data_IF_221480667226
#
_entry.id   IF_221480667226
#
_cell.length_a   1.000
_cell.length_b   1.000
_cell.length_c   1.000
_cell.angle_alpha   90.00
_cell.angle_beta   90.00
_cell.angle_gamma   90.00
#
_symmetry.space_group_name_H-M   'P 1'
#
loop_
_entity.id
_entity.type
_entity.pdbx_description
1 polymer ?
#
# COMPACT_ATOMS: atom_id res chain seq x y z
N UNK A 1 6.05 -1.79 -16.56
CA UNK A 1 7.21 -2.18 -15.43
C UNK A 1 6.56 -0.45 -14.07
N UNK A 2 6.41 -0.74 -13.12
CA UNK A 2 5.92 -0.22 -11.67
C UNK A 2 7.28 1.26 -11.88
N UNK A 3 6.56 2.44 -11.84
CA UNK A 3 7.25 3.51 -12.14
C UNK A 3 8.44 3.82 -11.04
N UNK A 4 9.11 4.21 -11.12
CA UNK A 4 10.08 4.90 -9.65
C UNK A 4 9.44 6.15 -9.44
N UNK A 5 8.97 6.26 -7.87
CA UNK A 5 8.63 7.25 -7.19
C UNK A 5 9.47 7.98 -6.62
N UNK A 6 9.18 9.43 -6.96
CA UNK A 6 10.50 10.66 -6.54
C UNK A 6 9.35 11.08 -5.05
N UNK A 7 9.34 10.56 -3.83
CA UNK A 7 8.74 10.94 -2.82
C UNK A 7 9.20 12.68 -2.54
N UNK A 8 8.48 13.22 -2.30
CA UNK A 8 8.21 15.03 -1.88
C UNK A 8 7.51 14.93 -0.25
N UNK A 9 7.24 15.33 1.07
CA UNK A 9 6.63 14.77 1.64
C UNK A 9 6.27 16.61 2.05
N UNK A 10 4.96 16.85 2.45
CA UNK A 10 4.42 18.07 2.41
C UNK A 10 3.31 18.07 3.67
N UNK A 11 4.36 18.12 5.00
CA UNK A 11 3.43 16.83 6.26
C UNK A 11 2.80 18.49 6.85
N UNK A 12 1.67 17.78 7.31
CA UNK A 12 0.18 18.19 7.49
C UNK A 12 -0.46 19.27 7.46
N UNK A 13 0.16 19.94 6.30
CA UNK A 13 0.04 21.11 5.49
C UNK A 13 -1.64 20.86 4.78
N UNK A 14 -2.29 21.57 4.65
CA UNK A 14 -4.14 21.85 3.77
C UNK A 14 -4.89 20.39 5.04
N UNK A 15 -4.04 20.11 5.93
CA UNK A 15 -5.29 19.32 7.01
C UNK A 15 -5.64 20.51 7.97
N UNK A 16 -7.27 20.61 7.38
CA UNK A 16 -8.02 21.11 8.74
C UNK A 16 -8.24 20.65 10.26
N UNK A 17 -7.65 19.87 9.85
CA UNK A 17 -8.06 18.96 11.24
C UNK A 17 -6.96 17.70 11.52
N UNK A 18 -6.89 17.50 12.65
CA UNK A 18 -5.93 16.74 12.78
C UNK A 18 -6.57 15.00 13.61
N UNK A 19 -6.58 14.03 12.90
CA UNK A 19 -7.20 12.48 12.82
C UNK A 19 -6.33 11.94 13.70
N UNK A 20 -7.36 11.05 14.48
CA UNK A 20 -6.70 10.60 15.90
C UNK A 20 -5.66 9.76 16.28
N UNK A 21 -5.13 9.33 14.67
CA UNK A 21 -4.05 8.61 14.60
C UNK A 21 -2.75 8.81 13.61
N UNK A 22 -3.39 10.17 13.59
CA UNK A 22 -1.97 11.02 12.76
C UNK A 22 -1.19 12.30 13.51
N UNK A 23 0.05 11.87 13.12
CA UNK A 23 1.16 12.73 13.82
C UNK A 23 2.39 12.74 12.33
N UNK A 24 1.78 13.27 11.70
CA UNK A 24 3.18 13.76 10.84
C UNK A 24 4.39 14.56 11.50
N UNK A 25 3.85 15.08 12.25
CA UNK A 25 5.02 16.58 12.78
C UNK A 25 6.12 14.82 13.52
N UNK A 26 5.56 14.27 14.22
CA UNK A 26 6.85 12.82 14.31
C UNK A 26 7.27 11.79 13.43
N UNK A 27 6.37 11.73 12.42
CA UNK A 27 6.53 10.78 11.28
C UNK A 27 7.69 11.54 10.47
N UNK A 28 7.30 12.38 10.22
CA UNK A 28 8.12 13.28 9.04
C UNK A 28 9.53 14.25 9.52
N UNK A 29 9.08 14.50 11.04
CA UNK A 29 10.27 15.56 11.59
C UNK A 29 10.54 16.76 10.77
N UNK A 30 9.78 16.99 9.89
CA UNK A 30 10.09 18.20 9.12
C UNK A 30 9.16 19.41 8.74
N UNK A 31 9.73 20.97 8.62
CA UNK A 31 8.25 21.58 8.37
C UNK A 31 8.51 21.87 6.32
N UNK A 32 7.32 22.29 5.92
CA UNK A 32 6.58 22.09 4.65
C UNK A 32 8.44 22.66 3.75
N UNK A 33 8.50 21.31 2.57
CA UNK A 33 9.81 22.07 1.49
C UNK A 33 10.15 23.24 1.08
N UNK A 34 10.99 24.08 0.87
CA UNK A 34 11.21 25.05 0.07
C UNK A 34 11.52 24.62 -1.48
N UNK A 35 10.68 25.73 -2.27
CA UNK A 35 11.04 25.05 -3.52
C UNK A 35 12.72 24.78 -3.79
N UNK A 36 13.77 25.19 -3.20
CA UNK A 36 14.69 24.55 -3.47
C UNK A 36 15.26 23.21 -2.73
N UNK A 37 14.35 22.97 -2.12
CA UNK A 37 14.82 21.54 -1.37
C UNK A 37 14.18 20.56 -2.05
N UNK A 38 12.89 21.22 -2.59
CA UNK A 38 12.16 20.09 -3.66
C UNK A 38 13.02 19.67 -4.73
N UNK A 39 13.56 20.97 -5.16
CA UNK A 39 14.08 21.20 -6.38
C UNK A 39 15.75 20.00 -5.89
N UNK A 40 16.59 19.94 -4.94
CA UNK A 40 17.60 18.94 -4.87
C UNK A 40 17.21 17.99 -4.13
N UNK A 41 15.89 17.37 -3.86
CA UNK A 41 15.39 16.42 -3.54
C UNK A 41 15.51 15.73 -4.93
N UNK A 42 14.71 16.22 -5.90
CA UNK A 42 14.29 15.76 -7.32
C UNK A 42 15.82 15.43 -7.95
N UNK A 43 16.31 16.09 -8.03
CA UNK A 43 17.75 16.16 -8.60
C UNK A 43 19.10 14.87 -8.22
N UNK A 44 18.67 14.93 -6.86
CA UNK A 44 19.58 13.96 -6.01
C UNK A 44 19.15 12.65 -6.87
N UNK A 45 17.46 12.38 -6.75
CA UNK A 45 16.94 11.26 -6.83
C UNK A 45 17.10 10.32 -8.47
N UNK A 46 17.02 11.85 -9.49
CA UNK A 46 17.36 11.80 -11.15
C UNK A 46 19.02 11.37 -11.33
N UNK A 47 20.24 11.93 -9.97
CA UNK A 47 21.59 11.38 -10.32
C UNK A 47 21.66 10.08 -10.32
N UNK A 48 20.82 9.67 -9.10
CA UNK A 48 21.22 8.03 -8.62
C UNK A 48 20.39 7.02 -10.21
N UNK A 49 21.33 7.01 -10.99
CA UNK A 49 21.25 5.92 -12.10
C UNK A 49 20.56 4.57 -12.23
N UNK A 50 19.86 4.40 -11.07
CA UNK A 50 18.85 3.58 -10.98
C UNK A 50 17.80 3.63 -11.83
N UNK A 51 17.81 4.54 -12.31
CA UNK A 51 16.56 4.42 -13.64
C UNK A 51 16.83 4.43 -14.82
N UNK A 52 18.41 3.90 -15.17
CA UNK A 52 18.76 3.67 -16.68
C UNK A 52 17.82 2.21 -17.33
N UNK A 53 17.52 1.68 -16.60
CA UNK A 53 16.57 0.40 -17.10
C UNK A 53 15.45 0.02 -16.98
N UNK A 54 14.79 1.07 -16.35
CA UNK A 54 13.48 1.53 -15.87
C UNK A 54 12.46 2.61 -16.85
N UNK A 55 11.36 2.92 -16.72
CA UNK A 55 10.55 3.60 -16.78
C UNK A 55 11.30 5.07 -16.46
N UNK A 56 10.93 6.47 -16.99
CA UNK A 56 11.35 7.70 -16.23
C UNK A 56 9.93 7.99 -15.20
N UNK A 57 10.76 8.27 -14.05
CA UNK A 57 10.28 8.53 -12.85
C UNK A 57 9.02 9.38 -12.47
N UNK A 58 7.88 9.25 -11.58
CA UNK A 58 7.26 10.46 -11.55
C UNK A 58 7.39 10.77 -9.75
N UNK A 59 7.08 12.27 -9.99
CA UNK A 59 7.33 12.99 -8.68
C UNK A 59 6.00 13.05 -8.00
N UNK A 60 6.09 11.97 -6.43
CA UNK A 60 4.80 12.16 -6.08
C UNK A 60 4.92 13.06 -4.85
N UNK A 61 3.88 13.86 -4.55
CA UNK A 61 3.71 14.99 -3.21
C UNK A 61 2.79 13.72 -2.50
N UNK A 62 3.27 13.94 -1.27
CA UNK A 62 2.55 12.62 -0.41
C UNK A 62 2.88 13.66 1.60
N UNK A 63 1.88 13.08 2.42
CA UNK A 63 2.07 13.74 3.79
C UNK A 63 0.45 14.29 3.92
N UNK A 64 0.53 15.74 3.81
CA UNK A 64 -0.71 16.51 4.17
C UNK A 64 -1.49 16.57 2.70
N UNK A 65 -2.61 17.30 2.89
CA UNK A 65 -3.29 17.27 1.47
C UNK A 65 -2.89 18.63 0.25
N UNK A 66 -2.24 17.80 -0.38
CA UNK A 66 -1.57 18.71 -1.40
C UNK A 66 -2.71 20.03 -2.18
N UNK A 67 -4.05 19.58 -2.34
CA UNK A 67 -5.24 20.29 -3.28
C UNK A 67 -5.94 21.32 -2.05
N UNK A 68 -5.44 21.21 -0.71
CA UNK A 68 -6.38 21.78 0.32
C UNK A 68 -4.84 23.34 0.28
N UNK A 69 -3.49 22.96 0.34
CA UNK A 69 -2.84 23.71 0.28
C UNK A 69 -3.30 25.21 -0.88
N UNK A 70 -2.29 26.58 0.02
CA UNK A 70 -2.64 27.86 -0.52
C UNK A 70 -2.34 27.46 -1.58
N UNK A 71 -2.99 28.31 -2.70
CA UNK A 71 -3.13 28.20 -4.56
C UNK A 71 -1.35 28.47 -4.73
N UNK A 72 -1.17 29.69 -4.35
CA UNK A 72 0.45 30.68 -5.06
C UNK A 72 1.39 29.25 -4.51
N UNK A 73 1.36 28.40 -3.20
CA UNK A 73 2.32 27.67 -2.79
C UNK A 73 2.07 25.87 -3.94
N UNK A 74 0.49 25.69 -3.61
CA UNK A 74 0.63 24.67 -4.32
C UNK A 74 0.83 24.93 -6.56
N UNK A 75 0.37 25.97 -6.84
CA UNK A 75 0.96 26.53 -7.90
C UNK A 75 2.48 26.05 -8.00
N UNK A 76 3.46 26.85 -7.81
CA UNK A 76 4.78 26.80 -7.21
C UNK A 76 4.96 24.92 -7.49
N UNK A 77 4.54 24.34 -6.23
CA UNK A 77 5.08 23.17 -6.29
C UNK A 77 5.14 22.62 -7.63
N UNK A 78 3.73 22.59 -8.42
CA UNK A 78 3.37 22.22 -9.63
C UNK A 78 4.02 22.66 -10.12
N UNK A 79 4.35 23.80 -10.82
CA UNK A 79 5.41 24.90 -11.52
C UNK A 79 6.76 23.79 -12.19
N UNK A 80 7.35 23.73 -10.63
CA UNK A 80 8.70 23.38 -10.72
C UNK A 80 8.73 21.88 -10.86
N UNK A 81 7.61 21.03 -10.60
CA UNK A 81 7.85 19.75 -11.08
C UNK A 81 7.57 19.36 -12.35
N UNK A 82 6.51 20.32 -13.05
CA UNK A 82 6.05 20.32 -14.32
C UNK A 82 7.21 20.86 -15.14
N UNK A 83 8.01 21.51 -14.95
CA UNK A 83 9.29 21.27 -15.75
C UNK A 83 9.85 20.65 -15.67
N UNK A 84 10.36 19.62 -14.88
CA UNK A 84 11.01 18.26 -15.42
C UNK A 84 10.06 17.74 -16.21
N UNK A 85 9.19 17.65 -15.90
CA UNK A 85 8.10 16.98 -17.11
C UNK A 85 7.99 17.44 -18.41
N UNK A 86 8.15 18.70 -18.50
CA UNK A 86 8.19 19.12 -20.00
C UNK A 86 10.04 19.07 -20.27
N UNK A 87 10.76 18.48 -19.91
CA UNK A 87 12.55 18.58 -19.69
C UNK A 87 12.16 17.08 -20.42
N UNK A 88 11.21 15.94 -20.31
CA UNK A 88 10.86 14.30 -20.31
C UNK A 88 11.94 14.22 -19.26
N UNK A 89 12.10 14.04 -18.28
CA UNK A 89 13.10 14.03 -16.84
C UNK A 89 12.06 12.96 -16.40
N UNK A 90 10.63 13.04 -15.99
CA UNK A 90 10.33 12.90 -15.42
C UNK A 90 8.38 12.05 -16.56
N UNK A 91 7.86 11.11 -15.87
CA UNK A 91 6.55 10.41 -16.62
C UNK A 91 5.39 11.57 -16.43
N UNK A 92 5.22 12.18 -15.26
CA UNK A 92 4.31 12.91 -14.51
C UNK A 92 4.46 13.28 -13.57
N UNK A 93 3.31 13.65 -12.60
CA UNK A 93 3.16 14.23 -10.95
C UNK A 93 1.78 13.45 -11.09
N UNK A 94 2.32 13.01 -9.15
CA UNK A 94 1.59 11.89 -8.65
C UNK A 94 1.14 13.03 -7.05
N UNK A 95 -0.19 12.90 -7.06
CA UNK A 95 -0.72 13.86 -5.62
C UNK A 95 -1.11 12.84 -5.00
N UNK A 96 -1.11 13.32 -3.41
CA UNK A 96 -2.12 12.80 -2.47
C UNK A 96 -2.91 13.93 -1.71
N UNK A 97 -4.46 13.50 -1.51
CA UNK A 97 -5.04 14.63 -1.60
C UNK A 97 -6.57 13.90 -0.31
N UNK A 98 -7.18 14.73 0.42
CA UNK A 98 -8.89 14.53 0.92
C UNK A 98 -9.29 14.60 -0.06
N UNK A 99 -10.69 13.86 -0.12
CA UNK A 99 -11.89 13.91 -0.41
C UNK A 99 -12.55 15.12 -0.95
N UNK A 100 -12.32 15.90 -0.20
CA UNK A 100 -13.05 16.72 0.02
C UNK A 100 -12.51 18.37 -0.07
N UNK A 101 -11.23 18.25 -0.44
CA UNK A 101 -10.56 19.41 -1.44
C UNK A 101 -9.98 19.43 -2.54
N UNK A 102 -11.56 18.35 -3.43
CA UNK A 102 -11.36 18.82 -4.75
C UNK A 102 -12.30 19.25 -5.28
N UNK A 103 -12.52 20.05 -6.42
CA UNK A 103 -13.79 20.80 -7.49
C UNK A 103 -13.19 20.64 -9.22
N UNK A 104 -13.95 20.75 -9.51
CA UNK A 104 -13.42 21.25 -10.88
C UNK A 104 -12.42 21.69 -11.17
N UNK A 105 -11.96 23.42 -10.58
CA UNK A 105 -11.34 24.13 -11.02
C UNK A 105 -10.03 23.63 -10.59
N UNK A 106 -9.86 23.07 -9.22
CA UNK A 106 -8.84 22.15 -9.09
C UNK A 106 -7.72 20.91 -9.47
N UNK A 107 -8.97 20.10 -10.58
CA UNK A 107 -9.14 19.10 -11.59
C UNK A 107 -8.54 19.80 -12.82
N UNK A 108 -9.08 20.52 -13.34
CA UNK A 108 -8.88 21.57 -14.24
C UNK A 108 -6.98 22.13 -13.98
N UNK A 109 -6.75 22.85 -13.07
CA UNK A 109 -5.20 23.10 -12.43
C UNK A 109 -4.59 21.99 -12.77
N UNK A 110 -4.82 21.20 -11.76
CA UNK A 110 -4.03 19.55 -12.28
C UNK A 110 -3.29 19.18 -12.97
N UNK A 111 -4.26 19.26 -14.02
CA UNK A 111 -4.12 18.33 -15.61
C UNK A 111 -3.66 19.84 -16.36
N UNK A 112 -3.52 20.93 -15.92
CA UNK A 112 -2.65 21.91 -16.74
C UNK A 112 -1.12 21.55 -16.42
N UNK A 113 -0.95 21.18 -14.96
CA UNK A 113 0.85 21.08 -14.81
C UNK A 113 0.96 19.78 -14.99
N UNK A 114 0.23 18.56 -15.49
CA UNK A 114 0.42 17.23 -16.19
C UNK A 114 0.74 16.50 -15.12
N UNK A 115 -0.30 16.24 -14.09
CA UNK A 115 -0.64 15.73 -12.61
C UNK A 115 -1.08 14.69 -13.79
N UNK A 116 -0.97 13.30 -13.84
CA UNK A 116 -1.14 12.02 -13.75
C UNK A 116 -2.37 11.14 -13.27
N UNK A 117 -1.65 11.56 -11.46
CA UNK A 117 -2.44 10.54 -10.82
C UNK A 117 -3.12 11.20 -9.39
N UNK A 118 -3.82 10.92 -8.76
CA UNK A 118 -4.37 11.05 -7.26
C UNK A 118 -4.93 10.44 -6.78
N UNK A 119 -4.24 10.04 -6.09
CA UNK A 119 -4.50 9.57 -4.52
C UNK A 119 -5.64 9.99 -3.38
N UNK A 120 -6.18 9.55 -3.06
CA UNK A 120 -7.40 10.11 -2.14
C UNK A 120 -6.97 9.04 -0.70
N UNK A 121 -7.04 9.78 0.39
CA UNK A 121 -6.98 9.09 1.54
C UNK A 121 -8.26 8.83 1.98
N UNK A 122 -8.76 7.65 1.62
CA UNK A 122 -10.61 7.48 2.15
C UNK A 122 -10.31 7.00 3.40
N UNK A 123 -9.18 6.10 3.77
CA UNK A 123 -9.41 5.67 5.16
C UNK A 123 -10.35 4.23 5.68
N UNK A 124 -11.37 4.82 5.93
CA UNK A 124 -12.91 3.87 5.82
C UNK A 124 -13.93 4.60 4.62
N UNK A 125 -14.68 3.43 4.69
CA UNK A 125 -16.12 3.55 3.98
C UNK A 125 -16.85 3.68 4.87
N UNK A 126 -16.97 4.18 6.48
CA UNK A 126 -18.23 3.96 7.18
C UNK A 126 -18.09 5.69 7.81
N UNK A 127 -19.30 6.20 8.22
CA UNK A 127 -19.55 7.44 8.95
C UNK A 127 -19.43 7.18 9.96
N UNK A 128 -19.33 6.71 11.01
CA UNK A 128 -19.29 6.70 12.20
C UNK A 128 -17.43 6.50 12.44
N UNK A 129 -16.86 5.54 11.50
CA UNK A 129 -15.71 5.53 11.66
C UNK A 129 -14.72 6.65 11.13
N UNK A 130 -15.07 7.33 10.29
CA UNK A 130 -14.86 8.87 10.07
C UNK A 130 -14.69 9.54 10.73
N UNK A 131 -15.68 10.04 11.61
CA UNK A 131 -16.08 10.89 12.30
C UNK A 131 -15.38 10.41 13.82
N UNK A 132 -14.91 9.62 14.28
CA UNK A 132 -14.58 8.95 15.24
C UNK A 132 -13.35 9.26 15.54
N UNK A 133 -12.71 8.96 13.84
CA UNK A 133 -11.17 9.24 13.52
C UNK A 133 -10.95 10.69 13.28
N UNK A 134 -11.91 11.52 13.70
CA UNK A 134 -11.53 12.90 13.09
C UNK A 134 -11.10 13.54 11.54
N UNK A 135 -11.40 12.35 10.81
CA UNK A 135 -11.30 12.70 9.34
C UNK A 135 -11.82 13.88 8.19
N UNK A 136 -12.62 14.47 9.16
CA UNK A 136 -13.09 15.86 8.54
C UNK A 136 -14.15 15.81 6.95
N UNK A 137 -14.18 14.31 6.14
CA UNK A 137 -15.11 14.65 5.18
C UNK A 137 -15.86 13.67 5.56
N UNK A 138 -16.88 13.15 4.76
CA UNK A 138 -17.59 11.86 4.67
C UNK A 138 -17.47 10.72 3.41
N UNK A 139 -18.23 10.00 3.19
CA UNK A 139 -18.35 9.05 2.44
C UNK A 139 -18.56 9.39 1.22
N UNK A 140 -19.75 10.14 1.27
CA UNK A 140 -20.34 11.48 0.45
C UNK A 140 -19.12 11.78 -0.69
N UNK A 141 -18.66 12.35 -0.02
CA UNK A 141 -17.12 12.98 -0.32
C UNK A 141 -16.17 12.29 -1.15
N UNK A 142 -15.74 10.93 -0.53
CA UNK A 142 -14.81 9.91 -1.21
C UNK A 142 -15.75 9.65 -2.71
N UNK A 143 -17.06 9.53 -2.69
CA UNK A 143 -17.92 8.71 -4.19
C UNK A 143 -17.55 9.90 -5.05
N UNK A 144 -18.37 11.70 -4.48
CA UNK A 144 -18.03 12.51 -5.16
C UNK A 144 -16.49 12.87 -6.09
N UNK A 145 -15.60 13.04 -5.39
CA UNK A 145 -14.32 13.21 -5.59
C UNK A 145 -13.58 12.00 -6.83
N UNK A 146 -13.93 10.59 -6.10
CA UNK A 146 -13.64 9.45 -7.26
C UNK A 146 -14.78 9.97 -8.30
N UNK A 147 -15.62 10.31 -8.58
CA UNK A 147 -16.20 10.20 -9.70
C UNK A 147 -15.54 11.39 -10.76
N UNK A 148 -15.39 12.74 -10.32
CA UNK A 148 -14.74 13.78 -10.63
C UNK A 148 -13.24 13.47 -11.28
N UNK A 149 -12.63 12.62 -10.77
CA UNK A 149 -11.30 12.08 -10.71
C UNK A 149 -11.18 11.40 -12.09
N UNK A 150 -12.30 10.14 -12.12
CA UNK A 150 -12.34 9.64 -13.13
C UNK A 150 -13.00 9.80 -14.44
N UNK A 151 -13.69 10.82 -13.97
CA UNK A 151 -14.26 11.88 -15.51
C UNK A 151 -13.15 12.62 -16.42
N UNK A 152 -12.36 13.10 -15.15
CA UNK A 152 -10.88 13.87 -15.61
C UNK A 152 -10.08 12.78 -16.53
N UNK A 153 -10.09 11.44 -16.44
CA UNK A 153 -9.30 10.74 -16.46
C UNK A 153 -8.28 10.59 -16.00
N UNK A 154 -7.54 11.02 -14.83
CA UNK A 154 -7.26 10.71 -13.93
C UNK A 154 -6.69 9.07 -13.10
N UNK A 155 -5.84 8.80 -13.56
CA UNK A 155 -5.44 7.42 -12.37
C UNK A 155 -5.85 7.80 -10.85
N UNK A 156 -6.42 7.07 -10.48
CA UNK A 156 -7.37 6.76 -9.09
C UNK A 156 -6.45 5.70 -8.23
N UNK A 157 -5.68 6.44 -6.98
CA UNK A 157 -5.67 5.32 -5.81
C UNK A 157 -6.73 5.70 -4.74
N UNK A 158 -6.45 4.55 -4.24
CA UNK A 158 -7.24 4.90 -2.48
C UNK A 158 -6.67 4.42 -2.02
N UNK A 159 -6.22 4.87 -0.81
CA UNK A 159 -5.39 4.84 0.64
C UNK A 159 -6.58 4.42 1.43
N UNK A 160 -6.45 2.96 2.02
CA UNK A 160 -7.02 2.42 2.91
C UNK A 160 -6.52 1.95 4.27
N UNK A 161 -7.70 2.08 5.45
CA UNK A 161 -6.64 2.02 6.84
C UNK A 161 -7.52 0.68 7.29
N UNK A 162 -7.30 -0.24 8.24
CA UNK A 162 -7.14 -1.34 9.17
C UNK A 162 -7.46 -0.98 10.38
N UNK A 163 -8.29 -1.83 11.16
CA UNK A 163 -8.12 -1.54 12.87
C UNK A 163 -8.63 -0.03 13.53
N UNK A 164 -9.27 0.47 12.47
CA UNK A 164 -9.98 2.11 13.21
C UNK A 164 -10.74 1.90 14.07
N UNK A 165 -10.73 2.95 14.82
CA UNK A 165 -11.53 2.42 16.35
C UNK A 165 -12.98 3.01 15.58
N UNK A 166 -13.95 1.89 16.07
CA UNK A 166 -15.21 1.72 15.53
C UNK A 166 -14.83 0.48 14.05
N UNK A 167 -14.20 -0.01 13.75
CA UNK A 167 -13.86 -0.90 12.98
C UNK A 167 -14.63 -1.82 13.21
N UNK A 168 -15.19 -2.85 12.58
CA UNK A 168 -15.87 -4.01 13.00
C UNK A 168 -15.99 -4.74 11.51
N UNK A 169 -15.76 -6.35 11.30
CA UNK A 169 -15.97 -7.21 9.91
C UNK A 169 -17.09 -6.35 9.51
N UNK A 170 -18.51 -6.27 9.77
CA UNK A 170 -19.31 -6.11 9.24
C UNK A 170 -18.88 -4.29 8.18
N UNK A 171 -18.33 -3.49 8.73
CA UNK A 171 -18.06 -1.86 8.03
C UNK A 171 -16.66 -2.85 7.37
N UNK A 172 -15.69 -3.62 7.54
CA UNK A 172 -14.56 -3.68 6.80
C UNK A 172 -14.91 -4.32 5.45
N UNK A 173 -15.83 -5.49 5.02
CA UNK A 173 -16.62 -5.39 4.21
C UNK A 173 -17.41 -5.11 3.70
N UNK A 174 -18.51 -3.91 4.37
CA UNK A 174 -19.02 -2.84 3.52
C UNK A 174 -17.82 -2.37 2.84
N UNK A 175 -16.55 -1.94 3.20
CA UNK A 175 -15.57 -0.92 2.44
C UNK A 175 -14.80 -2.44 1.35
N UNK A 176 -14.55 -3.46 1.12
CA UNK A 176 -14.66 -4.16 0.03
C UNK A 176 -15.64 -4.46 -0.32
N UNK A 177 -16.74 -4.11 -0.93
CA UNK A 177 -17.46 -4.10 -1.43
C UNK A 177 -17.74 -2.61 -2.26
N UNK A 178 -17.51 -1.34 -1.51
CA UNK A 178 -17.67 -0.28 -2.27
C UNK A 178 -16.05 -0.16 -3.20
N UNK A 179 -15.07 -1.01 -2.25
CA UNK A 179 -13.73 -1.02 -3.43
C UNK A 179 -13.76 -1.67 -4.93
N UNK A 180 -14.35 -3.00 -4.63
CA UNK A 180 -14.80 -3.18 -6.06
C UNK A 180 -16.04 -3.13 -6.98
N UNK A 181 -17.04 -2.27 -6.16
CA UNK A 181 -17.84 -1.52 -7.17
C UNK A 181 -17.13 -0.14 -7.39
N UNK A 182 -16.27 0.55 -6.91
CA UNK A 182 -15.69 1.82 -7.41
C UNK A 182 -14.69 1.95 -8.32
N UNK A 183 -14.06 0.65 -8.30
CA UNK A 183 -12.48 0.01 -8.65
C UNK A 183 -11.62 1.21 -9.28
N UNK A 184 -11.09 1.61 -8.05
CA UNK A 184 -9.98 2.61 -8.40
C UNK A 184 -8.93 1.48 -8.67
N UNK A 185 -7.76 2.49 -9.76
CA UNK A 185 -6.53 2.00 -10.79
C UNK A 185 -5.74 1.10 -9.44
N UNK A 186 -5.64 1.07 -8.53
CA UNK A 186 -4.88 0.80 -7.42
C UNK A 186 -5.38 0.97 -5.69
N UNK A 187 -4.78 0.12 -4.86
CA UNK A 187 -4.81 0.78 -3.60
C UNK A 187 -4.00 0.76 -2.64
N UNK A 188 -3.83 1.11 -1.45
CA UNK A 188 -2.76 1.55 -0.60
C UNK A 188 -3.52 0.61 0.79
N UNK A 189 -2.94 -0.06 1.57
CA UNK A 189 -3.26 -0.65 2.60
C UNK A 189 -2.42 -0.47 4.25
N UNK A 190 -3.09 0.02 4.67
CA UNK A 190 -2.60 0.44 6.22
C UNK A 190 -3.01 0.18 7.53
N UNK A 191 -2.60 -0.90 8.06
CA UNK A 191 -2.82 -0.87 9.46
C UNK A 191 -2.96 -0.21 10.53
N UNK A 192 -3.35 0.44 11.48
CA UNK A 192 -3.71 1.20 11.88
C UNK A 192 -2.44 1.13 13.14
N UNK A 193 -1.93 2.00 13.30
CA UNK A 193 -0.56 1.67 14.28
C UNK A 193 -0.94 2.95 15.49
N UNK A 194 0.02 2.70 17.16
CA UNK A 194 -0.23 3.58 18.05
C UNK A 194 0.89 4.52 17.84
N UNK A 195 0.95 6.02 17.64
CA UNK A 195 2.00 7.09 17.51
C UNK A 195 2.32 7.44 18.64
N UNK A 196 2.97 8.09 19.05
CA UNK A 196 3.32 8.84 20.30
C UNK A 196 2.92 10.40 20.15
N UNK A 197 1.94 11.05 21.01
CA UNK A 197 1.51 12.08 20.78
C UNK A 197 0.18 12.40 20.18
N UNK A 198 -0.20 11.25 19.22
CA UNK A 198 -1.72 11.06 18.82
C UNK A 198 -2.79 10.79 20.53
N UNK A 199 -4.01 11.18 19.96
CA UNK A 199 -5.20 11.11 20.61
C UNK A 199 -5.64 9.62 20.83
N UNK A 200 -5.17 9.26 19.52
CA UNK A 200 -5.41 7.32 19.71
C UNK A 200 -4.65 7.28 20.69
N UNK A 201 -2.83 7.37 20.86
CA UNK A 201 -2.27 6.51 21.96
C UNK A 201 -2.60 7.04 23.56
N UNK A 202 -3.74 8.45 23.34
CA UNK A 202 -4.42 8.45 24.97
C UNK A 202 -5.35 7.30 24.89
N UNK A 203 -6.03 7.60 24.38
CA UNK A 203 -7.27 6.26 24.12
C UNK A 203 -6.98 4.73 24.54
N UNK A 204 -6.04 4.13 24.02
CA UNK A 204 -4.93 3.23 24.26
C UNK A 204 -4.62 2.80 25.28
N UNK A 205 -3.72 3.96 26.42
CA UNK A 205 -3.06 4.00 27.58
C UNK A 205 -4.45 3.55 28.10
N UNK A 206 -5.82 4.49 28.04
CA UNK A 206 -6.98 5.08 28.55
C UNK A 206 -7.49 3.44 28.78
N UNK A 207 -7.14 2.46 28.09
CA UNK A 207 -7.99 1.09 27.09
C UNK A 207 -9.28 1.06 27.15
N UNK A 208 -9.51 2.46 26.49
CA UNK A 208 -10.28 2.95 25.10
C UNK A 208 -10.56 2.47 23.78
N UNK A 209 -8.91 1.73 23.48
CA UNK A 209 -8.85 1.33 22.03
C UNK A 209 -7.78 0.40 21.90
N UNK A 210 -8.18 -0.75 21.61
CA UNK A 210 -6.97 -1.97 21.05
C UNK A 210 -6.96 -2.17 19.71
N UNK A 211 -5.11 -1.95 19.64
CA UNK A 211 -5.14 -1.99 18.03
C UNK A 211 -5.10 -4.14 18.03
N UNK A 212 -4.98 -3.93 16.48
CA UNK A 212 -5.07 -5.46 15.94
C UNK A 212 -3.22 -5.46 16.33
N UNK A 213 -3.43 -6.85 16.78
CA UNK A 213 -2.39 -7.34 16.97
C UNK A 213 -0.99 -7.81 15.20
N UNK A 214 -0.18 -8.18 15.19
CA UNK A 214 0.31 -8.43 13.65
C UNK A 214 -0.13 -9.04 13.00
N UNK A 215 -0.23 -10.51 13.42
CA UNK A 215 -1.05 -12.25 13.09
C UNK A 215 -2.18 -11.73 12.98
N UNK A 216 -3.40 -10.90 12.85
CA UNK A 216 -4.97 -9.95 13.07
C UNK A 216 -4.35 -9.36 11.83
N UNK A 217 -3.83 -8.40 11.80
CA UNK A 217 -3.49 -7.37 10.80
C UNK A 217 -2.88 -8.04 9.46
N UNK A 218 -1.96 -8.92 9.53
CA UNK A 218 -1.36 -9.92 8.43
C UNK A 218 -3.04 -10.88 7.46
N UNK A 219 -3.58 -11.10 8.58
CA UNK A 219 -4.28 -12.05 7.81
C UNK A 219 -5.63 -10.92 7.96
N UNK A 220 -6.08 -9.86 7.57
CA UNK A 220 -6.73 -8.82 6.83
C UNK A 220 -6.36 -8.82 5.77
N UNK A 221 -4.71 -8.56 5.96
CA UNK A 221 -4.47 -7.55 4.99
C UNK A 221 -4.27 -8.73 3.72
N UNK A 222 -4.10 -10.03 3.87
CA UNK A 222 -3.64 -11.09 3.16
C UNK A 222 -5.14 -11.05 2.33
N UNK A 223 -6.66 -11.35 2.89
CA UNK A 223 -7.53 -11.79 2.27
C UNK A 223 -7.81 -10.05 1.26
N UNK A 224 -7.96 -8.80 1.65
CA UNK A 224 -7.62 -8.01 1.09
C UNK A 224 -7.39 -7.75 0.03
N UNK A 225 -5.71 -8.56 -0.14
CA UNK A 225 -4.90 -8.21 -1.46
C UNK A 225 -5.63 -9.54 -2.25
N UNK A 226 -5.93 -10.33 -1.69
CA UNK A 226 -6.25 -11.89 -2.87
C UNK A 226 -7.50 -11.00 -3.05
N UNK A 227 -8.50 -10.79 -2.50
CA UNK A 227 -9.87 -9.94 -3.00
C UNK A 227 -9.48 -8.77 -4.17
N UNK A 228 -8.87 -7.53 -3.86
CA UNK A 228 -8.75 -6.80 -4.95
C UNK A 228 -7.81 -6.97 -6.02
N UNK A 229 -7.00 -7.92 -5.90
CA UNK A 229 -6.05 -8.43 -6.84
C UNK A 229 -6.52 -9.30 -7.78
N UNK A 230 -7.16 -10.41 -7.26
CA UNK A 230 -8.11 -11.07 -8.08
C UNK A 230 -9.28 -10.65 -8.84
N UNK A 231 -9.82 -8.90 -8.42
CA UNK A 231 -10.48 -8.69 -8.44
C UNK A 231 -10.09 -7.49 -9.86
N UNK A 232 -8.82 -8.16 -10.22
CA UNK A 232 -7.93 -6.61 -11.16
C UNK A 232 -7.72 -5.32 -10.54
N UNK A 233 -7.77 -5.03 -9.42
CA UNK A 233 -7.11 -3.92 -8.77
C UNK A 233 -6.19 -4.29 -7.94
N UNK A 234 -5.10 -3.40 -8.36
CA UNK A 234 -3.90 -3.23 -8.15
C UNK A 234 -3.59 -3.16 -6.71
N UNK A 235 -3.18 -4.05 -6.01
CA UNK A 235 -2.19 -3.14 -4.35
C UNK A 235 -1.34 -3.09 -4.46
N UNK A 236 -0.82 -1.76 -4.28
CA UNK A 236 0.43 -1.23 -4.75
C UNK A 236 1.41 -1.11 -3.34
N UNK A 237 0.92 -0.95 -1.95
CA UNK A 237 1.51 -1.06 -1.05
C UNK A 237 0.44 -1.51 0.32
N UNK A 238 0.88 -2.24 1.14
CA UNK A 238 0.55 -2.56 2.43
C UNK A 238 1.88 -2.72 3.26
N UNK A 239 0.82 -1.78 4.46
CA UNK A 239 2.27 -1.54 5.89
C UNK A 239 2.66 -0.20 5.39
N UNK A 240 3.07 0.92 6.43
CA UNK A 240 3.49 1.47 6.45
C UNK A 240 5.03 2.12 5.79
N UNK A 241 5.62 2.88 5.79
CA UNK A 241 7.16 3.22 5.09
C UNK A 241 7.79 2.98 6.07
N UNK A 242 8.83 2.43 6.59
CA UNK A 242 10.19 2.63 8.02
C UNK A 242 10.75 3.80 7.50
N UNK A 243 10.79 4.61 8.44
CA UNK A 243 11.47 5.80 8.82
C UNK A 243 11.81 5.68 10.33
N UNK A 244 13.12 5.96 10.36
CA UNK A 244 13.73 5.86 11.63
C UNK A 244 13.18 7.02 13.06
N UNK A 245 12.19 7.84 12.43
CA UNK A 245 10.85 8.93 13.13
C UNK A 245 9.99 7.79 13.33
N UNK A 246 9.87 7.45 12.55
CA UNK A 246 8.62 6.36 12.67
C UNK A 246 8.72 5.06 13.98
N UNK A 247 9.88 4.36 13.86
CA UNK A 247 10.26 3.67 14.61
C UNK A 247 10.32 3.81 15.73
N UNK A 248 11.12 5.10 16.18
CA UNK A 248 10.67 5.95 17.93
C UNK A 248 9.13 6.46 18.36
N UNK A 249 8.31 6.68 17.19
CA UNK A 249 7.27 7.49 17.36
C UNK A 249 6.09 5.94 17.82
N UNK A 250 6.09 4.63 17.37
CA UNK A 250 5.32 3.83 17.40
C UNK A 250 5.37 3.20 19.07
N UNK A 251 4.16 3.19 19.41
CA UNK A 251 4.05 2.78 20.42
C UNK A 251 3.02 1.09 21.03
N UNK A 252 1.93 1.07 19.83
CA UNK A 252 1.41 -0.33 20.16
C UNK A 252 1.04 -0.33 18.38
N UNK A 253 0.52 -1.23 18.44
CA UNK A 253 0.10 -1.86 17.33
C UNK A 253 0.64 -2.33 15.82
N UNK A 254 -0.38 -3.26 14.99
CA UNK A 254 0.52 -3.73 13.87
C UNK A 254 2.05 -3.51 13.37
N UNK A 255 2.76 -3.25 13.87
CA UNK A 255 4.17 -2.75 13.20
C UNK A 255 5.34 -3.61 12.74
N UNK A 256 5.69 -3.71 11.56
CA UNK A 256 6.79 -4.62 11.27
C UNK A 256 7.33 -3.91 9.98
N UNK A 257 8.75 -3.53 9.39
CA UNK A 257 9.47 -2.33 9.02
C UNK A 257 8.95 -3.56 7.52
N UNK A 258 8.95 -5.06 7.46
CA UNK A 258 8.50 -5.68 6.26
C UNK A 258 7.18 -6.00 6.28
N UNK A 259 6.34 -5.19 6.42
CA UNK A 259 4.83 -6.10 7.02
C UNK A 259 4.39 -6.55 5.29
N UNK A 260 4.59 -5.99 4.56
CA UNK A 260 3.76 -6.30 3.16
C UNK A 260 4.67 -7.63 2.78
N UNK A 261 5.68 -7.87 3.50
CA UNK A 261 6.42 -8.98 3.03
C UNK A 261 5.77 -10.40 3.80
N UNK A 262 5.19 -9.83 5.25
CA UNK A 262 4.63 -11.05 5.69
C UNK A 262 3.36 -11.27 5.32
N UNK A 263 2.63 -10.56 4.47
CA UNK A 263 1.78 -10.43 4.05
C UNK A 263 1.33 -11.49 2.95
N UNK A 264 2.56 -10.94 1.79
CA UNK A 264 2.90 -11.68 1.23
C UNK A 264 3.57 -12.91 1.51
N UNK A 265 4.16 -13.37 2.24
CA UNK A 265 4.03 -14.97 2.31
C UNK A 265 3.01 -15.39 3.18
N UNK A 266 1.75 -14.76 3.83
CA UNK A 266 1.12 -15.35 4.35
C UNK A 266 -0.14 -15.93 3.07
N UNK A 267 -0.25 -14.58 1.85
CA UNK A 267 -0.66 -15.21 0.67
C UNK A 267 0.23 -16.52 0.28
N UNK A 268 1.02 -16.82 -0.12
CA UNK A 268 1.96 -17.67 -0.59
C UNK A 268 1.40 -18.90 0.15
N UNK A 269 1.80 -18.89 1.16
CA UNK A 269 1.31 -19.92 2.56
C UNK A 269 -0.05 -20.62 2.17
N UNK A 270 -1.37 -19.96 2.08
CA UNK A 270 -2.50 -20.57 1.37
C UNK A 270 -2.35 -21.02 0.21
N UNK A 271 -1.67 -20.18 -0.70
CA UNK A 271 -1.66 -20.88 -2.19
C UNK A 271 -0.82 -22.44 -2.04
N UNK A 272 -0.11 -22.55 -1.44
CA UNK A 272 0.49 -23.87 -1.15
C UNK A 272 -0.02 -24.92 -0.48
N UNK A 273 -0.80 -24.58 0.21
CA UNK A 273 -1.84 -25.12 1.04
C UNK A 273 -2.85 -25.95 -0.51
N UNK A 274 -3.80 -24.96 -0.87
CA UNK A 274 -4.54 -25.55 -1.93
C UNK A 274 -4.15 -26.28 -2.53
N UNK A 275 -2.56 -25.67 -3.51
CA UNK A 275 -2.00 -26.31 -4.09
C UNK A 275 -1.15 -28.08 -3.31
N UNK A 276 -1.09 -27.81 -2.36
CA UNK A 276 -0.50 -29.42 -1.68
C UNK A 276 -1.68 -30.17 -1.29
N UNK A 277 -2.69 -29.56 -1.04
CA UNK A 277 -4.46 -30.22 -1.17
C UNK A 277 -4.44 -30.70 -2.39
N UNK A 278 -4.06 -30.38 -3.67
CA UNK A 278 -4.42 -31.21 -5.08
C UNK A 278 -3.85 -32.47 -5.63
N UNK A 279 -2.80 -32.78 -4.89
CA UNK A 279 -1.40 -33.84 -5.17
C UNK A 279 -1.24 -34.95 -3.91
N UNK A 280 -1.81 -35.63 -4.14
CA UNK A 280 -1.72 -37.35 -3.51
C UNK A 280 -0.08 -37.70 -3.28
N UNK A 281 0.98 -37.29 -3.86
CA UNK A 281 2.13 -38.13 -3.95
C UNK A 281 3.00 -37.74 -2.23
N UNK A 282 4.11 -38.60 -2.07
CA UNK A 282 4.54 -38.14 -0.61
C UNK A 282 5.75 -37.49 -0.57
N UNK A 283 6.41 -37.25 -1.94
CA UNK A 283 7.34 -36.15 -1.92
C UNK A 283 7.13 -35.53 -3.21
N UNK A 284 7.24 -34.46 -2.29
CA UNK A 284 6.86 -32.85 -3.74
C UNK A 284 7.85 -31.58 -3.36
N UNK A 285 8.24 -31.29 -4.15
CA UNK A 285 8.83 -30.24 -4.51
C UNK A 285 8.53 -29.15 -5.24
N UNK A 286 8.59 -27.96 -4.41
CA UNK A 286 7.83 -26.71 -4.70
C UNK A 286 8.79 -25.78 -4.99
N UNK A 287 8.57 -25.93 -6.71
CA UNK A 287 10.09 -24.84 -7.34
C UNK A 287 9.47 -23.45 -7.59
N UNK A 288 10.21 -22.44 -7.52
CA UNK A 288 9.59 -21.01 -7.19
C UNK A 288 11.58 -20.28 -7.99
N UNK A 289 10.56 -18.81 -8.24
CA UNK A 289 11.78 -17.94 -8.72
C UNK A 289 12.60 -18.00 -7.69
N UNK A 290 14.05 -17.73 -7.76
CA UNK A 290 14.98 -17.43 -6.52
C UNK A 290 14.43 -16.06 -5.66
N UNK A 291 13.89 -15.01 -7.21
CA UNK A 291 13.25 -13.65 -6.18
C UNK A 291 11.93 -13.48 -5.22
N UNK A 292 11.32 -15.00 -4.90
CA UNK A 292 10.15 -14.85 -3.54
C UNK A 292 10.37 -16.21 -3.02
N UNK A 293 11.73 -17.16 -3.45
CA UNK A 293 11.92 -18.07 -1.85
C UNK A 293 11.59 -17.76 -0.97
N UNK A 294 12.48 -16.37 -0.35
CA UNK A 294 12.49 -15.89 0.94
C UNK A 294 10.70 -15.72 1.42
N UNK A 295 10.15 -15.43 0.60
CA UNK A 295 8.30 -15.31 0.70
C UNK A 295 7.93 -16.41 0.92
N UNK A 296 7.52 -17.74 -0.08
CA UNK A 296 7.31 -18.76 0.53
C UNK A 296 8.18 -19.34 1.60
N UNK A 297 9.18 -19.38 1.95
CA UNK A 297 9.61 -20.11 3.27
C UNK A 297 8.75 -19.18 4.10
N UNK A 298 8.69 -17.79 4.25
CA UNK A 298 8.56 -17.31 5.27
C UNK A 298 9.33 -16.70 6.34
N UNK A 299 9.14 -16.15 6.78
CA UNK A 299 10.07 -15.15 8.23
C UNK A 299 10.74 -16.55 9.32
N UNK A 300 11.46 -16.81 9.20
CA UNK A 300 12.05 -17.55 10.22
C UNK A 300 12.03 -19.37 9.91
N UNK A 301 11.82 -19.20 8.51
CA UNK A 301 10.57 -20.45 7.87
C UNK A 301 9.42 -21.18 7.88
N UNK A 302 8.64 -20.06 8.76
CA UNK A 302 7.75 -20.10 9.41
C UNK A 302 6.48 -20.87 8.65
N UNK A 303 6.44 -20.20 7.48
CA UNK A 303 5.66 -21.74 6.22
C UNK A 303 5.77 -22.81 6.11
N UNK A 304 7.46 -23.15 5.84
CA UNK A 304 7.78 -24.62 5.66
C UNK A 304 7.88 -25.13 6.65
N UNK A 305 7.68 -24.92 8.10
CA UNK A 305 7.12 -25.63 9.60
C UNK A 305 5.89 -25.69 9.23
N UNK A 306 5.11 -25.05 9.06
CA UNK A 306 3.61 -25.02 9.42
C UNK A 306 3.26 -25.94 7.91
N UNK A 307 3.61 -26.04 6.62
CA UNK A 307 3.40 -27.01 5.73
C UNK A 307 3.67 -28.50 6.25
N UNK A 308 5.04 -28.37 7.20
CA UNK A 308 5.32 -30.13 7.48
C UNK A 308 4.48 -30.54 8.73
N UNK A 309 4.01 -29.18 9.16
CA UNK A 309 3.03 -29.83 10.15
C UNK A 309 1.78 -30.36 10.02
N UNK A 310 0.89 -30.09 9.04
CA UNK A 310 -0.45 -29.94 8.24
C UNK A 310 -0.36 -31.25 7.30
N UNK A 311 1.20 -31.23 6.74
CA UNK A 311 1.06 -31.83 5.63
C UNK A 311 2.42 -33.60 6.06
N UNK A 312 1.79 -33.89 7.61
CA UNK A 312 3.61 -34.71 8.24
C UNK A 312 3.44 -35.78 7.19
N UNK A 313 3.05 -36.60 6.30
CA UNK A 313 2.98 -37.79 5.44
C UNK A 313 3.72 -37.07 4.02
N UNK A 314 4.15 -35.67 3.96
CA UNK A 314 4.93 -35.49 2.85
C UNK A 314 6.09 -34.82 2.85
N UNK A 315 7.15 -35.42 2.24
CA UNK A 315 8.30 -34.70 2.31
C UNK A 315 7.93 -33.43 1.62
N UNK A 316 8.51 -32.46 2.00
CA UNK A 316 8.09 -30.94 1.08
C UNK A 316 9.55 -30.35 1.25
N UNK A 317 9.98 -29.59 -0.16
CA UNK A 317 11.34 -28.92 -0.06
C UNK A 317 10.30 -27.36 -1.16
N UNK A 318 11.19 -26.31 -0.50
CA UNK A 318 10.34 -25.19 -1.76
C UNK A 318 12.65 -25.27 -2.39
N UNK A 319 12.14 -25.31 -3.55
CA UNK A 319 13.61 -24.99 -4.24
C UNK A 319 13.23 -23.82 -5.24
N UNK A 320 15.00 -22.93 -5.26
CA UNK A 320 14.65 -22.05 -6.71
C UNK A 320 14.89 -22.66 -8.03
N UNK A 321 14.31 -22.06 -8.87
CA UNK A 321 14.48 -22.23 -10.04
C UNK A 321 14.69 -21.11 -11.34
N UNK A 322 15.51 -21.33 -11.66
CA UNK A 322 16.09 -19.97 -12.43
C UNK A 322 15.41 -19.42 -13.72
N UNK A 323 14.40 -20.70 -14.08
CA UNK A 323 13.74 -20.45 -15.58
C UNK A 323 12.33 -19.92 -14.61
N UNK A 324 11.55 -20.01 -13.71
CA UNK A 324 10.36 -19.33 -13.35
C UNK A 324 10.66 -17.86 -13.30
N UNK A 325 9.27 -16.76 -13.74
CA UNK A 325 9.31 -16.10 -13.39
C UNK A 325 8.70 -15.92 -11.81
N UNK A 326 8.92 -14.18 -11.81
CA UNK A 326 8.20 -14.19 -10.02
C UNK A 326 7.22 -14.68 -9.99
N UNK A 327 6.12 -14.84 -10.87
CA UNK A 327 4.69 -14.94 -10.75
C UNK A 327 4.29 -16.44 -10.66
N UNK A 328 5.72 -17.51 -11.14
CA UNK A 328 5.76 -18.56 -11.43
C UNK A 328 5.51 -19.95 -10.71
N UNK A 329 4.66 -20.70 -9.85
CA UNK A 329 4.78 -21.90 -9.58
C UNK A 329 4.86 -22.73 -9.88
N UNK A 330 6.48 -23.96 -9.67
CA UNK A 330 6.08 -25.52 -10.75
C UNK A 330 5.74 -26.22 -9.66
N UNK A 331 5.26 -27.25 -9.73
CA UNK A 331 4.98 -28.42 -8.33
C UNK A 331 5.48 -29.31 -9.40
N UNK A 332 6.50 -30.36 -8.32
CA UNK A 332 7.05 -31.28 -8.77
C UNK A 332 6.67 -32.60 -8.06
N UNK A 333 5.97 -33.63 -8.22
CA UNK A 333 5.74 -34.49 -7.53
C UNK A 333 6.43 -36.05 -7.72
N UNK A 334 7.21 -36.64 -7.18
CA UNK A 334 7.97 -37.97 -7.07
C UNK A 334 7.17 -39.84 -6.54
N UNK A 335 5.97 -39.44 -7.73
CA UNK A 335 6.00 -40.81 -7.37
C UNK A 335 6.48 -41.71 -8.39
N UNK A 336 7.48 -42.67 -8.03
CA UNK A 336 8.11 -42.96 -8.92
C UNK A 336 9.29 -42.84 -9.82
N UNK A 337 8.72 -42.83 -11.08
CA UNK A 337 9.50 -42.50 -12.72
C UNK A 337 8.63 -40.84 -13.51
N UNK A 338 7.34 -40.56 -12.92
CA UNK A 338 6.35 -39.91 -13.35
C UNK A 338 6.33 -38.24 -12.87
N UNK A 339 6.95 -37.28 -13.77
CA UNK A 339 6.67 -35.79 -13.25
C UNK A 339 5.58 -35.38 -13.43
N UNK A 340 4.25 -34.97 -13.20
CA UNK A 340 3.22 -34.34 -13.23
C UNK A 340 3.83 -32.99 -13.16
N UNK A 341 3.75 -32.12 -14.31
CA UNK A 341 4.16 -30.60 -14.04
C UNK A 341 2.84 -29.82 -14.41
N UNK A 342 2.32 -29.03 -12.95
CA UNK A 342 1.45 -28.31 -13.00
C UNK A 342 2.13 -26.76 -13.13
N UNK A 343 1.66 -26.10 -14.12
CA UNK A 343 2.01 -24.44 -13.99
C UNK A 343 0.80 -23.86 -13.10
N UNK A 344 1.29 -23.15 -11.76
CA UNK A 344 -0.09 -22.61 -11.13
C UNK A 344 0.72 -20.92 -11.27
N UNK A 345 -0.03 -20.37 -12.15
CA UNK A 345 0.02 -19.02 -12.08
C UNK A 345 -0.53 -18.70 -10.78
N UNK A 346 0.54 -17.94 -9.87
CA UNK A 346 -0.10 -16.94 -8.35
C UNK A 346 -1.24 -15.99 -8.75
N UNK A 347 -1.20 -15.42 -10.08
CA UNK A 347 -2.33 -14.43 -10.26
C UNK A 347 -3.22 -14.65 -11.57
#
# INVERSE_FOLDING_TARGET
MKPYIIPIFIPHMGCPHRCVYCNQSEITGERLPSLKKIKEIIDFFLLRKVHVKREKPEIAFYGGSFTALKSLKRRAFLALAFDYVKKGKIKGIRISTRPDALDEKILNELLSYGVKTIELGVQALDEDILKTARRGHSVKDVFKATKMIKAAEFSLGWQLMIGLPKETENTLQRMVKEVLKWRPDFVRIYPTVVLKGTLLAKWWKEGKYKPLNIEEAVEICKTLVMTFEGAGIKVIRVGLQPTTSLNKAILAGPWHPAFGELVKAAIFREKMVEILKTFEGKEIDILVSPKIVSQCMGQKKENYLFLKQIFPKKRIAILPDMSLKKEEIKIVVKDGKRWSNANCCLW
#
